data_IF_900962125559
#
_entry.id   IF_900962125559
#
_cell.length_a   1.000
_cell.length_b   1.000
_cell.length_c   1.000
_cell.angle_alpha   90.00
_cell.angle_beta   90.00
_cell.angle_gamma   90.00
#
_symmetry.space_group_name_H-M   'P 1'
#
loop_
_entity.id
_entity.type
_entity.pdbx_description
1 polymer ?
#
# COMPACT_ATOMS: atom_id res chain seq x y z
N UNK A 1 2.95 -7.53 16.30
CA UNK A 1 2.05 -6.96 15.86
C UNK A 1 1.75 -6.56 13.97
N UNK A 2 0.72 -6.90 14.22
CA UNK A 2 0.76 -6.40 12.76
C UNK A 2 -0.27 -5.28 11.98
N UNK A 3 0.23 -4.64 11.19
CA UNK A 3 -0.70 -3.05 11.17
C UNK A 3 -0.72 -3.68 9.50
N UNK A 4 -2.09 -3.11 9.04
CA UNK A 4 -2.51 -3.38 7.85
C UNK A 4 -2.40 -1.92 7.33
N UNK A 5 -2.10 -1.73 6.09
CA UNK A 5 -2.16 -0.21 5.78
C UNK A 5 -2.67 -0.33 3.74
N UNK A 6 -3.21 0.95 3.58
CA UNK A 6 -3.74 1.06 2.11
C UNK A 6 -2.80 2.07 1.89
N UNK A 7 -2.18 2.00 0.68
CA UNK A 7 -1.60 2.91 0.05
C UNK A 7 -1.83 3.33 -1.22
N UNK A 8 -2.25 3.95 -1.45
CA UNK A 8 -2.53 4.64 -2.91
C UNK A 8 -1.54 5.36 -4.05
N UNK A 9 -1.45 5.43 -5.11
CA UNK A 9 -0.27 5.92 -5.96
C UNK A 9 -0.98 6.71 -7.54
N UNK A 10 -0.56 7.81 -7.03
CA UNK A 10 -1.24 8.89 -8.59
C UNK A 10 0.54 8.75 -9.16
N UNK A 11 -0.57 9.05 -10.45
CA UNK A 11 0.17 9.12 -11.62
C UNK A 11 1.25 10.88 -11.65
N UNK A 12 2.38 10.50 -11.56
CA UNK A 12 3.32 11.96 -12.00
C UNK A 12 3.47 12.56 -13.81
N UNK A 13 3.59 13.55 -13.76
CA UNK A 13 3.65 14.18 -14.97
C UNK A 13 4.42 13.18 -16.27
N UNK A 14 5.70 13.19 -15.66
CA UNK A 14 6.99 11.91 -16.32
C UNK A 14 5.97 10.59 -16.57
N UNK A 15 5.18 10.35 -16.34
CA UNK A 15 5.02 9.13 -16.21
C UNK A 15 4.73 8.09 -15.56
N UNK A 16 6.04 8.37 -14.56
CA UNK A 16 5.75 7.57 -12.72
C UNK A 16 4.84 7.82 -12.17
N UNK A 17 5.07 6.62 -11.04
CA UNK A 17 4.22 6.35 -9.76
C UNK A 17 4.96 7.62 -8.28
N UNK A 18 4.00 7.86 -7.85
CA UNK A 18 4.49 8.12 -6.52
C UNK A 18 3.39 8.20 -5.22
N UNK A 19 3.54 7.54 -4.08
CA UNK A 19 2.83 7.46 -3.38
C UNK A 19 2.35 8.34 -2.80
N UNK A 20 0.89 8.06 -2.22
CA UNK A 20 0.01 9.00 -1.50
C UNK A 20 -0.01 8.91 -0.08
N UNK A 21 -0.81 9.72 0.63
CA UNK A 21 -1.06 9.09 2.08
C UNK A 21 -1.87 7.98 2.79
N UNK A 22 -0.90 7.03 3.48
CA UNK A 22 -1.37 6.11 3.66
C UNK A 22 -2.14 5.54 4.71
N UNK A 23 -2.99 4.73 4.55
CA UNK A 23 -3.92 5.08 5.84
C UNK A 23 -4.14 3.68 6.31
N UNK A 24 -4.03 3.54 7.77
CA UNK A 24 -3.84 2.40 8.43
C UNK A 24 -5.39 1.73 8.70
N UNK A 25 -5.48 0.71 8.33
CA UNK A 25 -6.68 -0.64 9.31
C UNK A 25 -6.89 -1.29 10.09
N UNK A 26 -7.87 -1.51 10.77
CA UNK A 26 -7.74 -2.25 11.83
C UNK A 26 -8.10 -3.68 11.13
N UNK A 27 -7.97 -4.30 10.31
CA UNK A 27 -7.89 -5.91 9.97
C UNK A 27 -7.59 -5.69 8.22
N UNK A 28 -7.96 -7.20 7.55
CA UNK A 28 -7.27 -7.52 6.31
C UNK A 28 -8.43 -7.20 5.17
N UNK A 29 -9.50 -7.40 5.38
CA UNK A 29 -10.94 -7.19 5.17
C UNK A 29 -10.70 -5.52 5.16
N UNK A 30 -11.17 -5.00 6.09
CA UNK A 30 -10.89 -3.53 6.02
C UNK A 30 -9.78 -2.85 5.17
N UNK A 31 -8.56 -3.44 5.16
CA UNK A 31 -7.53 -2.83 4.21
C UNK A 31 -7.72 -3.02 2.68
N UNK A 32 -8.27 -3.90 2.37
CA UNK A 32 -8.60 -4.44 1.12
C UNK A 32 -9.76 -3.51 0.40
N UNK A 33 -11.03 -3.14 1.06
CA UNK A 33 -11.86 -2.18 0.64
C UNK A 33 -11.21 -1.05 1.12
N UNK A 34 -10.61 -0.49 1.44
CA UNK A 34 -9.94 1.02 1.45
C UNK A 34 -9.26 1.53 0.41
N UNK A 35 -8.09 -0.07 -0.03
CA UNK A 35 -7.43 -0.32 -1.08
C UNK A 35 -8.24 0.18 -1.95
N UNK A 36 -9.87 -0.49 -2.64
CA UNK A 36 -10.24 -0.52 -3.40
C UNK A 36 -10.99 0.60 -3.86
N UNK A 37 -11.62 1.53 -2.70
CA UNK A 37 -12.41 2.33 -2.84
C UNK A 37 -10.96 3.88 -2.68
N UNK A 38 -9.91 3.43 -2.57
CA UNK A 38 -8.98 4.12 -3.13
C UNK A 38 -8.49 4.30 -4.70
N UNK A 39 -8.88 3.46 -5.33
CA UNK A 39 -8.49 3.13 -6.68
C UNK A 39 -9.54 3.42 -7.42
N UNK A 40 -10.73 3.74 -6.82
CA UNK A 40 -11.92 4.04 -7.62
C UNK A 40 -12.29 5.72 -7.74
N UNK A 41 -11.47 6.21 -6.71
CA UNK A 41 -10.73 7.73 -6.85
C UNK A 41 -10.33 7.85 -7.60
N UNK A 42 -10.70 8.92 -8.91
CA UNK A 42 -10.20 8.87 -10.71
C UNK A 42 -8.45 9.58 -10.22
N UNK A 43 -8.24 10.21 -9.46
CA UNK A 43 -7.06 11.04 -8.86
C UNK A 43 -5.82 9.96 -8.61
N UNK A 44 -6.33 8.67 -8.33
CA UNK A 44 -5.54 7.68 -8.01
C UNK A 44 -4.96 7.07 -9.18
N UNK A 45 -3.82 6.15 -8.95
CA UNK A 45 -3.62 5.33 -10.70
C UNK A 45 -3.66 4.05 -10.08
N UNK A 46 -3.52 4.02 -9.45
CA UNK A 46 -3.57 2.78 -8.34
C UNK A 46 -3.68 2.35 -6.81
N UNK A 47 -3.64 1.45 -6.37
CA UNK A 47 -3.53 1.03 -4.51
C UNK A 47 -3.21 -0.22 -4.23
N UNK A 48 -2.30 -0.30 -3.32
CA UNK A 48 -2.50 -1.49 -2.24
C UNK A 48 -2.48 -1.90 -1.59
N UNK A 49 -3.18 -2.30 -0.99
CA UNK A 49 -3.12 -3.17 0.38
C UNK A 49 -2.18 -4.29 0.98
N UNK A 50 -1.92 -3.81 2.52
CA UNK A 50 -0.51 -4.26 2.78
C UNK A 50 -0.48 -4.82 4.00
N UNK A 51 -0.10 -5.73 4.54
CA UNK A 51 -0.13 -5.78 5.70
C UNK A 51 1.65 -5.42 6.47
N UNK A 52 2.38 -4.75 7.58
CA UNK A 52 3.76 -4.98 8.26
C UNK A 52 3.31 -5.84 9.37
N UNK A 53 4.43 -6.50 9.68
CA UNK A 53 4.44 -7.10 10.86
C UNK A 53 5.55 -5.87 11.78
N UNK A 54 5.06 -5.60 12.48
CA UNK A 54 5.66 -4.74 13.49
C UNK A 54 6.88 -5.94 14.25
N UNK A 55 8.33 -5.92 14.17
CA UNK A 55 9.30 -6.15 15.01
C UNK A 55 9.91 -5.48 15.72
N UNK A 56 10.22 -6.17 16.71
CA UNK A 56 10.84 -5.13 17.85
C UNK A 56 12.95 -5.21 17.57
N UNK A 57 12.99 -5.50 16.43
CA UNK A 57 14.12 -5.24 15.80
C UNK A 57 14.59 -4.37 14.73
N UNK A 58 15.53 -2.81 15.61
CA UNK A 58 15.37 -1.85 14.31
C UNK A 58 15.67 -2.37 13.33
N UNK A 59 15.00 -1.74 11.90
CA UNK A 59 15.51 -1.79 11.00
C UNK A 59 14.75 -3.24 9.89
N UNK A 60 14.39 -3.95 10.41
CA UNK A 60 13.72 -4.80 10.20
C UNK A 60 12.35 -4.76 9.62
N UNK A 61 12.40 -4.77 8.22
CA UNK A 61 10.96 -4.77 7.42
C UNK A 61 10.49 -5.94 6.81
N UNK A 62 11.22 -6.99 6.67
CA UNK A 62 11.24 -7.97 6.27
C UNK A 62 9.45 -8.48 6.14
N UNK A 63 8.61 -7.97 7.06
CA UNK A 63 7.52 -8.82 7.45
C UNK A 63 6.27 -8.18 6.28
N UNK A 64 6.57 -7.19 5.33
CA UNK A 64 5.77 -6.76 4.44
C UNK A 64 5.05 -7.47 3.80
N UNK A 65 3.96 -7.51 3.76
CA UNK A 65 3.13 -8.58 2.64
C UNK A 65 2.41 -7.92 1.63
N UNK A 66 2.50 -7.88 0.58
CA UNK A 66 1.09 -7.35 -0.17
C UNK A 66 0.14 -8.43 -0.38
N UNK A 67 -1.01 -8.20 0.54
CA UNK A 67 -2.50 -8.57 -0.01
C UNK A 67 -3.16 -8.35 -1.25
N UNK A 68 -3.29 -7.57 -1.92
CA UNK A 68 -3.95 -6.97 -3.19
C UNK A 68 -3.16 -5.53 -3.57
N UNK A 69 -3.26 -5.76 -4.94
CA UNK A 69 -2.88 -4.87 -5.43
C UNK A 69 -4.61 -4.37 -6.71
N UNK A 70 -4.37 -2.85 -6.36
CA UNK A 70 -5.52 -2.73 -7.40
C UNK A 70 -4.83 -1.48 -8.66
N UNK A 71 -5.39 -1.23 -9.77
CA UNK A 71 -4.71 -0.81 -10.66
C UNK A 71 -3.50 -0.51 -11.32
N UNK A 72 -2.87 0.97 -11.10
CA UNK A 72 -1.28 0.59 -11.44
C UNK A 72 -0.57 0.88 -10.41
N UNK A 73 0.65 0.35 -9.73
CA UNK A 73 1.29 0.29 -8.96
C UNK A 73 2.54 -0.17 -9.68
N UNK A 74 3.52 0.56 -8.41
CA UNK A 74 5.19 -0.30 -8.76
C UNK A 74 5.51 -1.54 -8.81
N UNK A 75 6.36 -1.74 -9.95
CA UNK A 75 6.12 -3.12 -10.46
C UNK A 75 7.45 -3.36 -9.10
N UNK A 76 8.23 -2.73 -8.43
CA UNK A 76 8.68 -3.31 -7.33
C UNK A 76 8.92 -2.67 -6.58
N UNK A 77 7.57 -3.17 -5.89
CA UNK A 77 6.20 -2.88 -4.76
C UNK A 77 7.35 -3.46 -3.01
N UNK A 78 9.00 -3.24 -3.05
CA UNK A 78 9.51 -3.37 -2.08
C UNK A 78 9.69 -2.31 -1.44
N UNK A 79 9.04 -3.05 -0.08
CA UNK A 79 8.99 -1.98 1.00
C UNK A 79 9.94 -2.40 2.10
N UNK A 80 10.89 -3.19 1.69
CA UNK A 80 11.69 -4.04 2.47
C UNK A 80 13.05 -3.47 1.34
N UNK A 81 14.03 -2.66 2.61
CA UNK A 81 15.28 -2.24 2.22
C UNK A 81 16.75 -2.42 2.72
#
# INVERSE_FOLDING_TARGET
>A
MIYYVALPFVRLENGGLAAGEAVDCPHSSAVIRRADAMYRNEANAGAVALARIDSLDVGDFEGAMILKTFGDVPDNLQFVT
#
